data_IF_430266989823
#
_entry.id   IF_430266989823
#
_cell.length_a   1.000
_cell.length_b   1.000
_cell.length_c   1.000
_cell.angle_alpha   90.00
_cell.angle_beta   90.00
_cell.angle_gamma   90.00
#
_symmetry.space_group_name_H-M   'P 1'
#
loop_
_entity.id
_entity.type
_entity.pdbx_description
1 polymer ?
#
# COMPACT_ATOMS: atom_id res chain seq x y z
N UNK A 1 -35.91 -46.01 -20.84
CA UNK A 1 -35.10 -46.11 -19.43
C UNK A 1 -34.52 -45.92 -19.12
N UNK A 2 -33.44 -45.27 -19.09
CA UNK A 2 -32.44 -44.73 -18.64
C UNK A 2 -31.23 -45.68 -18.72
N UNK A 3 -30.09 -45.56 -19.79
CA UNK A 3 -28.47 -46.42 -19.55
C UNK A 3 -27.74 -45.71 -18.83
N UNK A 4 -27.76 -45.56 -17.06
CA UNK A 4 -26.56 -45.05 -16.22
C UNK A 4 -24.86 -45.35 -16.50
N UNK A 5 -24.33 -44.75 -17.00
CA UNK A 5 -23.27 -44.91 -17.23
C UNK A 5 -22.26 -44.58 -15.78
N UNK A 6 -21.49 -45.47 -14.81
CA UNK A 6 -20.65 -44.73 -14.02
C UNK A 6 -19.89 -44.03 -14.43
N UNK A 7 -19.97 -42.71 -14.29
CA UNK A 7 -18.17 -42.17 -13.69
C UNK A 7 -17.51 -42.43 -12.64
N UNK A 8 -16.78 -42.37 -12.81
CA UNK A 8 -15.16 -42.45 -11.91
C UNK A 8 -14.72 -41.16 -11.15
N UNK A 9 -14.19 -41.37 -9.78
CA UNK A 9 -14.12 -40.47 -8.62
C UNK A 9 -13.22 -39.50 -9.42
N UNK A 10 -13.45 -38.25 -9.89
CA UNK A 10 -12.81 -37.31 -10.56
C UNK A 10 -11.63 -36.56 -9.50
N UNK A 11 -10.31 -36.83 -9.45
CA UNK A 11 -9.31 -36.83 -8.33
C UNK A 11 -9.16 -35.27 -7.75
N UNK A 12 -9.46 -35.72 -6.49
CA UNK A 12 -9.26 -34.17 -5.89
C UNK A 12 -8.33 -33.03 -5.82
N UNK A 13 -9.10 -31.91 -6.28
CA UNK A 13 -8.69 -30.54 -6.68
C UNK A 13 -7.57 -29.91 -5.53
N UNK A 14 -6.68 -30.51 -5.58
CA UNK A 14 -5.46 -30.10 -3.79
C UNK A 14 -5.61 -28.34 -4.08
N UNK A 15 -6.39 -27.78 -3.67
CA UNK A 15 -6.72 -26.34 -3.34
C UNK A 15 -5.21 -25.48 -3.04
N UNK A 16 -4.91 -25.44 -4.37
CA UNK A 16 -3.74 -24.15 -4.44
C UNK A 16 -3.84 -22.87 -2.95
N UNK A 17 -3.26 -23.31 -1.58
CA UNK A 17 -3.45 -22.15 -0.92
C UNK A 17 -3.14 -21.19 -1.68
N UNK A 18 -3.89 -20.09 -1.58
CA UNK A 18 -3.76 -18.85 -2.49
C UNK A 18 -2.89 -18.42 -1.01
N UNK A 19 -1.13 -17.99 -1.54
CA UNK A 19 -0.45 -17.19 -0.86
C UNK A 19 -1.49 -15.99 0.02
N UNK A 20 -1.88 -16.17 1.55
CA UNK A 20 -2.65 -15.00 1.82
C UNK A 20 -1.38 -13.61 2.09
N UNK A 21 -1.90 -12.99 0.95
CA UNK A 21 -1.20 -11.90 0.28
C UNK A 21 -1.40 -11.12 1.88
N UNK A 22 0.17 -10.79 2.75
CA UNK A 22 0.12 -10.19 3.85
C UNK A 22 -0.06 -8.34 3.33
N UNK A 23 -1.53 -8.68 3.87
CA UNK A 23 -2.17 -7.10 4.10
C UNK A 23 -1.38 -6.28 4.87
N UNK A 24 0.34 -5.42 4.84
CA UNK A 24 0.62 -4.22 5.64
C UNK A 24 -0.56 -3.16 5.71
N UNK A 25 -0.92 -3.00 6.86
CA UNK A 25 -1.68 -2.24 7.63
C UNK A 25 -0.50 -0.75 7.52
N UNK A 26 -1.37 0.31 7.26
CA UNK A 26 -0.72 1.62 7.65
C UNK A 26 -0.61 2.03 8.75
N UNK A 27 0.16 2.95 9.23
CA UNK A 27 0.07 3.43 10.56
C UNK A 27 -1.01 3.62 11.56
N UNK A 28 -1.11 2.75 12.27
CA UNK A 28 -2.40 3.16 13.12
C UNK A 28 -2.70 4.45 14.13
N UNK A 29 -1.96 5.26 14.24
CA UNK A 29 -1.43 6.80 14.22
C UNK A 29 -2.71 7.56 13.26
N UNK A 30 -2.15 7.54 11.66
CA UNK A 30 -2.76 8.16 11.36
C UNK A 30 -4.50 7.33 11.14
N UNK A 31 -4.31 6.82 11.23
CA UNK A 31 -6.12 5.76 11.08
C UNK A 31 -7.15 6.13 12.39
N UNK A 32 -6.12 6.67 13.69
CA UNK A 32 -7.05 7.00 14.93
C UNK A 32 -7.84 8.51 13.77
N UNK A 33 -8.83 8.13 14.98
CA UNK A 33 -10.18 8.87 14.53
C UNK A 33 -10.25 10.40 15.01
N UNK A 34 -9.12 10.30 16.13
CA UNK A 34 -9.00 11.81 16.79
C UNK A 34 -8.45 12.72 15.71
N UNK A 35 -6.77 12.22 15.19
CA UNK A 35 -6.49 12.57 14.25
C UNK A 35 -6.53 12.38 12.87
N UNK A 36 -7.19 11.95 12.72
CA UNK A 36 -7.98 11.85 11.39
C UNK A 36 -8.83 12.92 11.27
N UNK A 37 -9.74 13.09 12.26
CA UNK A 37 -11.14 14.74 12.38
C UNK A 37 -9.91 15.29 12.66
N UNK A 38 -8.94 15.76 13.15
CA UNK A 38 -7.92 17.17 13.20
C UNK A 38 -6.91 17.15 12.25
N UNK A 39 -7.17 16.06 11.28
CA UNK A 39 -6.11 16.81 9.85
C UNK A 39 -7.25 16.70 9.48
N UNK A 40 -8.30 16.69 9.10
CA UNK A 40 -9.49 16.99 8.22
C UNK A 40 -9.98 18.68 8.47
N UNK A 41 -10.12 18.94 9.50
CA UNK A 41 -10.61 20.35 10.08
C UNK A 41 -9.21 21.06 9.49
N UNK A 42 -8.07 20.59 9.33
CA UNK A 42 -6.93 21.51 9.41
C UNK A 42 -6.82 21.98 7.98
N UNK A 43 -6.48 20.90 7.30
CA UNK A 43 -6.81 20.38 5.80
C UNK A 43 -7.99 21.30 5.18
N UNK A 44 -9.53 21.22 5.46
CA UNK A 44 -10.57 22.45 5.67
C UNK A 44 -10.10 24.30 5.59
N UNK A 45 -9.64 23.77 7.07
CA UNK A 45 -9.25 25.01 7.06
C UNK A 45 -7.96 26.00 6.56
N UNK A 46 -6.92 25.03 6.34
CA UNK A 46 -6.08 25.77 5.13
C UNK A 46 -5.01 25.98 6.28
N UNK A 47 -4.71 25.44 7.78
CA UNK A 47 -4.02 25.61 8.87
C UNK A 47 -2.89 24.53 8.95
N UNK A 48 -1.45 24.73 9.31
CA UNK A 48 -0.85 24.05 9.65
C UNK A 48 -0.83 23.31 10.34
N UNK A 49 -0.72 21.72 10.56
CA UNK A 49 -0.60 20.87 11.87
C UNK A 49 0.49 20.15 11.86
N UNK A 50 0.88 20.04 13.03
CA UNK A 50 2.32 19.38 13.38
C UNK A 50 1.98 18.49 14.50
N UNK A 51 2.28 16.94 14.25
CA UNK A 51 1.75 15.84 14.91
C UNK A 51 3.28 14.95 14.91
N UNK A 52 3.37 13.69 16.05
CA UNK A 52 4.37 12.86 15.70
C UNK A 52 4.38 11.98 14.76
N UNK A 53 2.78 11.50 14.16
CA UNK A 53 2.91 10.92 12.92
C UNK A 53 2.84 11.31 12.15
N UNK A 54 2.12 12.82 11.87
CA UNK A 54 1.90 13.40 10.81
C UNK A 54 2.17 14.47 11.16
N UNK A 55 2.74 15.18 9.38
CA UNK A 55 3.24 16.51 9.82
C UNK A 55 2.39 17.25 8.07
N UNK A 56 1.70 18.53 8.24
CA UNK A 56 1.33 18.92 7.41
C UNK A 56 1.11 20.82 7.25
N UNK A 57 1.90 21.08 6.27
CA UNK A 57 2.46 22.17 6.08
C UNK A 57 1.82 22.89 5.01
N UNK A 58 1.60 24.10 5.01
CA UNK A 58 1.05 24.94 3.77
C UNK A 58 2.01 25.90 3.00
N UNK A 59 3.03 26.03 3.26
CA UNK A 59 4.04 27.07 2.48
C UNK A 59 4.86 26.15 2.06
N UNK A 60 5.44 26.43 0.41
CA UNK A 60 4.53 26.99 -0.43
C UNK A 60 3.62 26.84 -0.73
N UNK A 61 2.48 25.18 -0.70
CA UNK A 61 1.68 24.67 -1.10
C UNK A 61 1.53 23.54 0.15
N UNK A 62 0.33 23.31 -0.29
CA UNK A 62 -0.39 22.06 0.93
C UNK A 62 0.15 21.20 0.80
N UNK A 63 1.13 20.49 1.90
CA UNK A 63 1.99 19.41 1.98
C UNK A 63 1.79 18.61 2.70
N UNK A 64 2.09 16.79 2.98
CA UNK A 64 1.94 16.49 3.88
C UNK A 64 2.96 14.96 4.25
N UNK A 65 3.69 14.85 5.30
CA UNK A 65 4.25 14.33 5.54
C UNK A 65 4.20 13.07 6.22
N UNK A 66 4.05 11.75 6.42
CA UNK A 66 3.85 10.75 7.20
C UNK A 66 4.88 9.92 7.34
N UNK A 67 5.88 10.16 8.69
CA UNK A 67 6.86 9.42 8.85
C UNK A 67 6.15 7.93 9.46
N UNK A 68 6.97 6.98 9.00
CA UNK A 68 6.56 5.09 9.33
C UNK A 68 5.37 4.71 8.76
N UNK A 69 5.13 5.55 7.70
CA UNK A 69 3.85 4.68 7.10
C UNK A 69 3.38 3.62 7.14
N UNK A 70 4.17 2.90 6.88
CA UNK A 70 3.80 1.10 7.51
C UNK A 70 4.69 0.97 8.43
N UNK A 71 3.80 0.47 9.51
CA UNK A 71 5.01 -0.31 10.99
C UNK A 71 5.65 -1.87 10.65
N UNK A 72 5.12 -2.42 9.49
CA UNK A 72 5.42 -3.41 9.18
C UNK A 72 6.58 -3.68 8.45
N UNK A 73 7.59 -3.60 9.62
CA UNK A 73 9.33 -3.39 8.90
C UNK A 73 9.83 -4.53 7.54
N UNK A 74 9.01 -5.80 8.21
CA UNK A 74 9.42 -6.92 7.15
C UNK A 74 8.18 -7.09 6.38
N UNK A 75 7.48 -6.25 6.00
CA UNK A 75 7.25 -6.26 4.69
C UNK A 75 7.43 -5.01 4.14
N UNK A 76 8.02 -3.77 4.49
CA UNK A 76 9.33 -2.98 3.89
C UNK A 76 10.60 -3.75 2.77
N UNK A 77 10.91 -4.77 3.56
CA UNK A 77 11.92 -5.46 3.47
C UNK A 77 11.68 -6.57 1.93
N UNK A 78 10.19 -7.25 2.46
CA UNK A 78 10.03 -7.86 0.68
C UNK A 78 9.32 -7.03 0.09
N UNK A 79 8.96 -5.71 0.48
CA UNK A 79 8.59 -5.17 -0.88
C UNK A 79 9.73 -4.09 -2.06
N UNK A 80 10.20 -3.82 -0.77
CA UNK A 80 11.93 -3.40 -1.46
C UNK A 80 12.32 -4.68 -2.04
N UNK A 81 12.68 -5.32 -1.97
CA UNK A 81 13.31 -6.94 -3.03
C UNK A 81 12.64 -6.71 -3.74
N UNK A 82 11.33 -6.97 -3.62
CA UNK A 82 10.29 -7.10 -4.78
C UNK A 82 10.51 -6.05 -5.95
N UNK A 83 10.30 -4.77 -5.66
CA UNK A 83 10.41 -3.46 -6.36
C UNK A 83 11.95 -3.56 -6.79
N UNK A 84 13.12 -4.03 -6.37
CA UNK A 84 14.28 -3.93 -6.85
C UNK A 84 14.50 -5.34 -8.12
N UNK A 85 13.56 -5.83 -8.01
CA UNK A 85 13.72 -7.22 -8.80
C UNK A 85 13.29 -7.16 -10.14
N UNK A 86 12.12 -5.68 -10.05
CA UNK A 86 11.65 -4.82 -11.71
C UNK A 86 12.34 -4.58 -12.64
N UNK A 87 12.21 -4.91 -13.74
CA UNK A 87 13.07 -4.05 -15.04
C UNK A 87 13.27 -2.85 -14.53
N UNK A 88 14.00 -2.00 -14.71
CA UNK A 88 14.16 -0.48 -14.35
C UNK A 88 14.40 -0.40 -16.15
N UNK A 89 13.42 0.48 -16.28
CA UNK A 89 13.63 1.24 -17.51
C UNK A 89 13.74 2.89 -17.52
N UNK A 90 14.99 3.57 -18.22
CA UNK A 90 15.45 4.99 -18.48
C UNK A 90 14.34 5.53 -19.07
N UNK A 91 13.86 6.65 -18.12
CA UNK A 91 13.18 7.68 -18.70
C UNK A 91 13.66 9.35 -18.39
N UNK A 92 14.42 9.62 -19.36
CA UNK A 92 14.36 10.61 -20.14
C UNK A 92 13.59 11.76 -20.68
N UNK A 93 13.54 13.13 -20.24
CA UNK A 93 13.26 13.76 -21.20
C UNK A 93 13.91 15.67 -20.82
N UNK A 94 13.30 16.33 -20.92
CA UNK A 94 13.52 17.78 -20.76
C UNK A 94 13.86 18.38 -19.29
N UNK A 95 12.24 17.37 -18.95
CA UNK A 95 11.68 17.64 -17.27
C UNK A 95 13.10 16.95 -16.54
N UNK A 96 13.02 15.88 -16.38
CA UNK A 96 13.70 14.54 -15.72
C UNK A 96 14.46 13.72 -16.25
N UNK A 97 15.15 12.68 -15.60
CA UNK A 97 15.71 11.87 -15.97
C UNK A 97 16.44 10.95 -14.37
N UNK A 98 15.22 9.82 -14.54
CA UNK A 98 14.79 8.60 -13.56
C UNK A 98 15.08 7.40 -14.48
N UNK A 99 14.63 6.33 -13.32
CA UNK A 99 14.71 5.03 -13.71
C UNK A 99 13.19 4.45 -13.24
N UNK A 100 12.27 3.95 -13.94
CA UNK A 100 11.00 3.79 -13.74
C UNK A 100 10.85 1.97 -13.63
N UNK A 101 10.42 1.36 -13.07
CA UNK A 101 9.82 0.09 -12.54
C UNK A 101 8.83 -0.21 -13.74
#
# INVERSE_FOLDING_TARGET
>A
MDGKRPAEPGLGRTGKKRKKEVMAEFSDAVTEEILKKQVADAWSRRTPFRHEAIVMDMDPFLHCVIPNFIQSQNFLEELQKELLNLDFHEKYNDLYKFQQS
#
